data_IF_301740448487
#
_entry.id   IF_301740448487
#
_cell.length_a   1.000
_cell.length_b   1.000
_cell.length_c   1.000
_cell.angle_alpha   90.00
_cell.angle_beta   90.00
_cell.angle_gamma   90.00
#
_symmetry.space_group_name_H-M   'P 1'
#
loop_
_entity.id
_entity.type
_entity.pdbx_description
1 polymer ?
#
# COMPACT_ATOMS: atom_id res chain seq x y z
N UNK A 1 -20.10 -1.96 -14.32
CA UNK A 1 -19.46 -0.68 -14.38
C UNK A 1 -19.95 0.65 -14.09
N UNK A 2 -21.37 0.88 -13.85
CA UNK A 2 -21.73 2.17 -13.84
C UNK A 2 -21.54 2.21 -12.21
N UNK A 3 -21.11 1.41 -11.03
CA UNK A 3 -20.90 1.91 -9.91
C UNK A 3 -19.63 1.61 -9.50
N UNK A 4 -18.79 1.22 -10.13
CA UNK A 4 -17.43 1.62 -10.42
C UNK A 4 -17.20 3.55 -10.59
N UNK A 5 -18.53 3.90 -11.57
CA UNK A 5 -18.07 4.80 -11.80
C UNK A 5 -18.17 6.29 -11.23
N UNK A 6 -19.59 5.59 -10.31
CA UNK A 6 -19.88 6.25 -9.27
C UNK A 6 -18.87 6.97 -8.40
N UNK A 7 -18.31 6.00 -7.74
CA UNK A 7 -17.48 5.51 -6.57
C UNK A 7 -16.13 6.75 -7.10
N UNK A 8 -15.78 6.45 -8.08
CA UNK A 8 -14.77 7.14 -8.68
C UNK A 8 -15.10 8.81 -8.84
N UNK A 9 -16.74 9.27 -9.12
CA UNK A 9 -16.97 9.92 -9.09
C UNK A 9 -16.71 11.43 -8.12
N UNK A 10 -17.18 10.41 -6.83
CA UNK A 10 -17.01 11.13 -5.32
C UNK A 10 -15.64 10.70 -4.62
N UNK A 11 -14.65 9.91 -5.46
CA UNK A 11 -13.34 10.17 -5.15
C UNK A 11 -12.96 11.32 -6.14
N UNK A 12 -12.98 11.47 -6.73
CA UNK A 12 -12.73 12.81 -7.69
C UNK A 12 -12.61 14.14 -6.87
N UNK A 13 -13.31 14.23 -6.10
CA UNK A 13 -12.91 15.60 -5.27
C UNK A 13 -11.87 15.99 -4.43
N UNK A 14 -11.31 14.72 -4.28
CA UNK A 14 -10.03 15.04 -3.71
C UNK A 14 -8.60 14.29 -4.56
N UNK A 15 -8.24 14.17 -5.50
CA UNK A 15 -7.57 13.90 -6.82
C UNK A 15 -6.14 13.94 -6.06
N UNK A 16 -6.10 15.10 -5.63
CA UNK A 16 -4.42 15.30 -5.16
C UNK A 16 -4.19 14.74 -4.00
N UNK A 17 -5.28 14.53 -2.62
CA UNK A 17 -4.77 13.57 -2.28
C UNK A 17 -4.66 12.23 -2.03
N UNK A 18 -5.68 11.67 -3.55
CA UNK A 18 -5.49 10.38 -3.55
C UNK A 18 -4.23 10.28 -4.71
N UNK A 19 -3.66 10.99 -5.32
CA UNK A 19 -2.16 10.94 -5.91
C UNK A 19 -1.37 11.38 -5.07
N UNK A 20 -1.07 12.02 -4.15
CA UNK A 20 -0.23 11.75 -2.60
C UNK A 20 -0.09 10.47 -1.76
N UNK A 21 -1.26 9.80 -1.85
CA UNK A 21 -1.46 8.48 -1.11
C UNK A 21 -0.82 7.57 -2.02
N UNK A 22 -1.22 7.59 -3.19
CA UNK A 22 -0.45 6.63 -4.22
C UNK A 22 1.41 7.30 -4.06
N UNK A 23 1.48 8.16 -4.35
CA UNK A 23 2.81 8.61 -4.19
C UNK A 23 3.62 8.08 -2.96
N UNK A 24 3.13 8.40 -1.54
CA UNK A 24 3.26 7.84 0.08
C UNK A 24 3.52 6.44 -0.03
N UNK A 25 2.40 5.76 -1.12
CA UNK A 25 2.69 3.97 -0.80
C UNK A 25 3.88 3.44 -1.24
N UNK A 26 4.00 3.98 -2.85
CA UNK A 26 4.66 3.72 -3.76
C UNK A 26 6.22 4.01 -2.86
N UNK A 27 6.37 5.23 -1.84
CA UNK A 27 7.71 5.27 -1.39
C UNK A 27 7.63 4.45 -0.49
N UNK A 28 6.85 4.67 0.46
CA UNK A 28 6.79 3.86 1.64
C UNK A 28 7.01 2.14 1.25
N UNK A 29 6.90 1.52 0.38
CA UNK A 29 7.36 0.40 -0.47
C UNK A 29 8.61 0.29 -0.59
N UNK A 30 9.36 1.42 -1.57
CA UNK A 30 10.55 1.55 -1.35
C UNK A 30 11.51 1.34 -0.29
N UNK A 31 10.78 2.04 0.34
CA UNK A 31 12.06 2.72 1.76
C UNK A 31 11.83 1.16 2.42
N UNK A 32 10.35 0.56 2.99
CA UNK A 32 10.27 -1.22 3.06
C UNK A 32 11.41 -2.15 2.74
N UNK A 33 11.22 -1.87 1.27
CA UNK A 33 11.80 -2.91 0.74
C UNK A 33 13.94 -2.57 0.68
N UNK A 34 14.19 -1.22 1.04
CA UNK A 34 15.11 -0.34 1.55
C UNK A 34 16.19 -1.62 2.51
N UNK A 35 15.05 -1.73 3.55
CA UNK A 35 15.65 -2.00 4.64
C UNK A 35 16.28 -3.98 4.55
N UNK A 36 15.97 -4.60 3.95
CA UNK A 36 16.58 -5.65 3.31
C UNK A 36 17.45 -6.00 2.34
N UNK A 37 17.44 -5.06 1.76
CA UNK A 37 18.31 -4.98 0.50
C UNK A 37 19.64 -4.62 1.56
N UNK A 38 19.55 -3.37 1.95
CA UNK A 38 20.75 -3.02 3.33
C UNK A 38 21.52 -4.18 3.66
N UNK A 39 20.37 -5.03 4.96
CA UNK A 39 20.74 -6.33 5.45
C UNK A 39 21.16 -7.58 4.83
N UNK A 40 21.00 -7.79 3.46
CA UNK A 40 21.60 -8.56 2.41
C UNK A 40 22.84 -8.21 2.37
N UNK A 41 22.86 -6.90 1.70
CA UNK A 41 24.22 -6.22 1.20
C UNK A 41 25.39 -6.26 2.66
N UNK A 42 25.21 -5.79 3.69
CA UNK A 42 25.81 -5.89 5.10
C UNK A 42 26.25 -7.31 5.47
N UNK A 43 25.18 -8.22 5.62
CA UNK A 43 26.03 -9.32 5.84
C UNK A 43 26.83 -10.47 4.77
N UNK A 44 26.55 -10.28 3.51
CA UNK A 44 27.25 -10.87 2.07
C UNK A 44 28.40 -10.52 2.21
N UNK A 45 28.32 -8.70 1.89
CA UNK A 45 29.65 -8.72 1.35
C UNK A 45 30.17 -7.70 2.56
N UNK A 46 29.88 -7.09 3.75
CA UNK A 46 30.80 -6.47 4.47
C UNK A 46 31.11 -7.62 5.26
N UNK A 47 30.45 -8.23 5.89
CA UNK A 47 30.54 -9.68 6.73
C UNK A 47 31.57 -10.56 5.65
N UNK A 48 30.47 -11.33 4.42
CA UNK A 48 30.77 -12.34 3.94
C UNK A 48 32.08 -12.30 3.42
N UNK A 49 32.54 -11.32 2.88
CA UNK A 49 33.88 -10.88 2.00
C UNK A 49 33.84 -11.07 0.76
N UNK A 50 32.45 -10.88 -0.04
CA UNK A 50 31.94 -11.64 -1.28
C UNK A 50 32.07 -10.30 -2.04
N UNK A 51 32.74 -10.44 -3.68
CA UNK A 51 32.67 -8.97 -4.32
C UNK A 51 31.17 -8.53 -4.65
N UNK A 52 31.29 -7.46 -4.89
CA UNK A 52 29.58 -6.69 -5.29
C UNK A 52 29.35 -7.03 -6.94
N UNK A 53 28.56 -8.26 -6.69
CA UNK A 53 28.41 -8.54 -8.46
C UNK A 53 27.24 -7.62 -8.60
N UNK A 54 26.20 -7.38 -8.31
CA UNK A 54 24.98 -6.80 -8.21
C UNK A 54 25.10 -5.39 -8.68
N UNK A 55 24.26 -4.70 -9.93
CA UNK A 55 24.31 -3.86 -9.96
C UNK A 55 23.61 -2.94 -9.02
N UNK A 56 21.97 -3.39 -8.67
CA UNK A 56 21.66 -2.81 -7.64
C UNK A 56 22.38 -2.81 -6.20
N UNK A 57 23.33 -3.59 -5.91
CA UNK A 57 23.99 -3.72 -4.87
C UNK A 57 25.09 -2.84 -4.97
N UNK A 58 25.43 -2.77 -6.16
CA UNK A 58 26.86 -1.08 -6.29
C UNK A 58 25.89 -0.51 -6.31
N UNK A 59 24.72 0.02 -6.56
CA UNK A 59 24.65 1.31 -6.57
C UNK A 59 24.40 1.65 -4.96
N UNK A 60 24.20 0.76 -4.26
CA UNK A 60 24.21 1.09 -2.47
C UNK A 60 24.81 1.40 -1.73
N UNK A 61 26.62 0.08 -2.29
CA UNK A 61 27.85 0.41 -1.77
C UNK A 61 28.56 1.87 -2.05
N UNK A 62 28.02 2.37 -3.36
CA UNK A 62 28.62 3.87 -3.70
C UNK A 62 27.81 4.63 -2.88
N UNK A 63 26.53 4.56 -2.44
CA UNK A 63 25.90 5.64 -1.92
C UNK A 63 26.46 5.84 -0.32
N UNK A 64 26.92 4.50 0.09
CA UNK A 64 27.19 4.67 1.49
C UNK A 64 29.25 4.39 2.16
N UNK A 65 29.55 5.16 1.03
CA UNK A 65 31.15 5.53 1.14
C UNK A 65 31.77 3.66 0.45
N UNK A 66 31.28 2.92 -0.05
CA UNK A 66 32.03 1.83 -0.48
C UNK A 66 32.18 0.56 0.67
N UNK A 67 32.42 -0.61 0.35
CA UNK A 67 32.50 -1.70 1.28
C UNK A 67 33.02 -1.65 2.54
N UNK A 68 34.83 -1.29 1.93
CA UNK A 68 36.03 -1.26 2.72
C UNK A 68 35.76 -0.57 4.12
N UNK A 69 34.87 1.10 3.64
CA UNK A 69 34.50 1.87 5.14
C UNK A 69 33.47 1.70 5.90
N UNK A 70 32.73 0.22 5.22
CA UNK A 70 31.98 0.04 6.23
C UNK A 70 32.06 -1.09 6.85
N UNK A 71 33.38 -1.99 6.55
CA UNK A 71 34.00 -3.04 6.83
C UNK A 71 34.98 -2.42 8.30
N UNK A 72 35.65 -1.29 8.27
CA UNK A 72 36.44 -0.96 9.15
C UNK A 72 35.39 -0.11 10.38
N UNK A 73 34.20 0.32 9.97
CA UNK A 73 33.11 0.95 10.72
C UNK A 73 32.06 0.27 10.83
N UNK A 74 31.65 -0.47 11.60
CA UNK A 74 30.51 -1.70 11.30
C UNK A 74 29.02 -0.31 12.16
N UNK A 75 29.83 0.34 13.15
CA UNK A 75 28.47 0.91 13.66
C UNK A 75 27.93 1.81 12.69
N UNK A 76 28.71 2.21 11.48
CA UNK A 76 27.84 2.74 10.50
C UNK A 76 26.75 2.31 10.08
N UNK A 77 27.14 0.90 9.95
CA UNK A 77 25.77 0.26 8.92
C UNK A 77 24.94 -0.14 9.93
N UNK A 78 24.94 -0.08 11.40
CA UNK A 78 24.10 0.18 12.75
C UNK A 78 23.07 0.55 12.39
N UNK A 79 24.38 2.32 12.60
CA UNK A 79 23.57 3.86 12.13
C UNK A 79 22.35 3.80 11.34
N UNK A 80 22.48 3.34 9.95
CA UNK A 80 22.16 3.54 8.77
C UNK A 80 20.44 2.33 8.79
N UNK A 81 20.77 1.48 9.56
CA UNK A 81 19.55 0.28 9.55
C UNK A 81 18.85 1.14 10.26
N UNK A 82 18.81 1.88 11.58
CA UNK A 82 17.88 2.55 12.22
C UNK A 82 17.55 3.54 11.69
N UNK A 83 18.40 4.10 10.96
CA UNK A 83 17.76 5.60 9.97
C UNK A 83 16.75 5.06 8.99
N UNK A 84 16.91 3.88 8.47
CA UNK A 84 16.23 3.26 7.08
C UNK A 84 14.74 3.16 7.72
N UNK A 85 14.83 2.46 9.02
CA UNK A 85 13.81 1.91 9.97
C UNK A 85 12.90 3.42 10.38
N UNK A 86 13.20 4.32 10.61
CA UNK A 86 12.79 5.40 11.14
C UNK A 86 12.09 5.70 10.35
N UNK A 87 12.92 6.02 8.45
CA UNK A 87 12.16 7.33 7.56
C UNK A 87 11.17 6.04 7.17
N UNK A 88 10.74 4.98 7.14
CA UNK A 88 10.04 3.89 6.73
C UNK A 88 8.75 3.84 7.98
N UNK A 89 8.95 4.22 9.12
CA UNK A 89 8.11 4.51 10.43
C UNK A 89 7.52 5.98 9.69
N UNK A 90 8.09 6.99 9.44
CA UNK A 90 7.45 7.93 9.01
C UNK A 90 6.38 7.81 8.10
N UNK A 91 7.14 7.50 6.81
CA UNK A 91 6.75 6.99 5.79
C UNK A 91 5.17 5.91 5.99
N UNK A 92 4.95 5.05 6.76
CA UNK A 92 4.34 4.34 7.10
C UNK A 92 2.76 4.66 8.02
N UNK A 93 3.54 6.22 8.86
CA UNK A 93 2.41 7.14 9.16
C UNK A 93 1.81 7.85 8.07
N UNK A 94 2.50 8.42 7.69
CA UNK A 94 2.06 9.58 6.30
C UNK A 94 1.18 9.03 5.52
N UNK A 95 1.48 7.71 5.26
CA UNK A 95 0.46 7.02 4.21
C UNK A 95 -0.76 6.09 5.42
N UNK A 96 -1.12 5.85 6.15
CA UNK A 96 -2.13 5.58 7.26
C UNK A 96 -2.72 6.83 7.72
N UNK A 97 -2.06 7.78 7.72
CA UNK A 97 -2.89 9.62 7.95
C UNK A 97 -4.10 9.56 6.45
N UNK A 98 -2.85 9.71 5.31
CA UNK A 98 -3.58 10.05 4.22
C UNK A 98 -4.75 8.95 3.91
N UNK A 99 -4.50 7.77 3.99
CA UNK A 99 -5.63 6.72 3.59
C UNK A 99 -7.30 7.33 5.07
N UNK A 100 -6.58 7.24 6.05
CA UNK A 100 -7.77 7.70 7.14
C UNK A 100 -8.46 9.01 7.09
N UNK A 101 -7.78 9.79 6.33
CA UNK A 101 -8.29 11.18 5.79
C UNK A 101 -9.02 11.21 4.92
N UNK A 102 -8.68 10.39 3.33
CA UNK A 102 -9.64 10.27 2.57
C UNK A 102 -10.80 9.34 2.76
N UNK A 103 -10.43 8.27 3.52
CA UNK A 103 -11.36 7.35 4.12
C UNK A 103 -12.76 7.84 4.87
N UNK A 104 -12.46 8.84 5.68
CA UNK A 104 -13.46 9.46 6.39
C UNK A 104 -14.32 10.84 5.49
N UNK A 105 -13.56 11.61 4.87
CA UNK A 105 -13.85 12.72 4.42
C UNK A 105 -14.84 11.63 3.13
N UNK A 106 -14.71 11.19 2.45
CA UNK A 106 -15.44 10.27 1.46
C UNK A 106 -16.61 9.72 2.30
N UNK A 107 -16.37 9.20 3.29
CA UNK A 107 -17.78 8.52 4.47
C UNK A 107 -18.90 9.72 4.87
N UNK A 108 -18.06 10.44 5.06
CA UNK A 108 -18.99 12.02 5.79
C UNK A 108 -19.72 12.69 4.75
N UNK A 109 -19.55 12.64 3.08
CA UNK A 109 -20.35 13.04 2.29
C UNK A 109 -21.43 12.26 2.02
N UNK A 110 -20.91 10.57 1.56
CA UNK A 110 -22.17 9.81 1.62
C UNK A 110 -23.37 9.94 2.61
N UNK A 111 -22.58 9.60 3.62
CA UNK A 111 -23.39 10.02 5.01
C UNK A 111 -24.53 11.89 4.49
N UNK A 112 -24.06 12.81 4.74
CA UNK A 112 -24.61 13.54 4.39
C UNK A 112 -25.99 13.54 3.01
N UNK A 113 -25.20 12.69 2.23
CA UNK A 113 -26.15 12.78 0.70
C UNK A 113 -27.35 11.78 1.02
N UNK A 114 -27.09 10.93 1.63
CA UNK A 114 -28.24 9.96 2.02
C UNK A 114 -28.94 10.37 3.44
N UNK A 115 -28.76 11.03 3.85
CA UNK A 115 -29.32 11.45 4.74
C UNK A 115 -30.28 12.87 4.36
N UNK A 116 -29.66 13.42 3.52
CA UNK A 116 -30.59 14.46 2.85
C UNK A 116 -31.60 14.14 1.97
N UNK A 117 -30.99 12.88 1.04
CA UNK A 117 -31.90 12.28 0.50
C UNK A 117 -33.18 11.90 1.37
N UNK A 118 -33.06 11.11 2.47
CA UNK A 118 -34.00 11.28 3.08
C UNK A 118 -34.96 11.85 3.93
N UNK A 119 -34.01 13.14 4.18
CA UNK A 119 -35.23 13.93 4.49
C UNK A 119 -36.23 14.59 3.30
N UNK A 120 -35.89 14.42 2.54
CA UNK A 120 -36.53 15.20 0.85
C UNK A 120 -37.89 13.75 0.63
N UNK A 121 -37.67 12.49 0.75
CA UNK A 121 -38.23 11.43 0.61
C UNK A 121 -39.86 12.05 1.10
N UNK A 122 -41.03 11.60 0.33
CA UNK A 122 -42.33 12.03 0.89
C UNK A 122 -42.84 11.31 2.04
N UNK A 123 -43.87 11.87 2.59
CA UNK A 123 -44.44 11.15 3.75
C UNK A 123 -44.85 9.56 3.67
N UNK A 124 -45.28 8.91 2.13
CA UNK A 124 -45.78 7.99 1.86
C UNK A 124 -44.91 6.71 1.97
N UNK A 125 -43.51 7.35 1.62
CA UNK A 125 -42.24 6.42 1.66
C UNK A 125 -41.65 5.94 2.96
N UNK A 126 -42.35 7.07 3.81
CA UNK A 126 -41.56 6.44 5.35
C UNK A 126 -43.00 5.71 5.77
N UNK A 127 -43.68 5.77 5.69
CA UNK A 127 -44.43 4.80 6.15
C UNK A 127 -44.71 3.60 5.99
N UNK A 128 -43.98 3.44 4.17
CA UNK A 128 -43.65 1.58 4.02
C UNK A 128 -42.59 1.63 3.93
N UNK A 129 -41.55 1.72 4.40
CA UNK A 129 -40.07 1.11 4.86
C UNK A 129 -40.01 1.31 6.55
N UNK A 130 -39.78 0.04 6.24
CA UNK A 130 -38.92 0.02 8.12
C UNK A 130 -37.96 0.71 8.74
N UNK A 131 -38.09 1.56 9.74
CA UNK A 131 -36.90 2.33 9.80
C UNK A 131 -36.01 1.77 10.04
N UNK A 132 -35.41 0.61 10.61
CA UNK A 132 -34.64 -0.38 10.61
C UNK A 132 -33.86 -0.41 9.71
N UNK A 133 -34.26 -0.78 8.41
CA UNK A 133 -33.64 -0.89 6.96
C UNK A 133 -33.09 0.50 6.75
N UNK A 134 -33.98 1.44 6.95
CA UNK A 134 -33.54 2.76 6.76
C UNK A 134 -32.52 2.92 7.63
N UNK A 135 -32.10 3.40 8.67
CA UNK A 135 -31.15 3.37 9.73
C UNK A 135 -29.47 2.23 8.89
N UNK A 136 -29.93 1.15 8.87
CA UNK A 136 -28.75 -0.08 8.76
C UNK A 136 -28.30 0.89 7.01
N UNK A 137 -29.17 1.31 5.89
CA UNK A 137 -28.56 2.33 5.27
C UNK A 137 -27.89 2.83 5.61
N UNK A 138 -28.08 3.84 6.52
CA UNK A 138 -27.45 4.77 6.68
C UNK A 138 -25.89 4.64 7.87
N UNK A 139 -25.91 3.60 8.25
CA UNK A 139 -24.85 3.58 8.67
C UNK A 139 -23.87 1.56 8.20
N UNK A 140 -24.35 0.83 8.58
CA UNK A 140 -23.77 -0.30 7.93
C UNK A 140 -23.55 0.02 6.37
N UNK A 141 -24.03 0.23 5.59
CA UNK A 141 -24.07 0.20 4.01
C UNK A 141 -23.08 0.97 3.59
N UNK A 142 -23.06 2.13 4.17
CA UNK A 142 -22.15 3.60 3.89
C UNK A 142 -20.52 3.14 4.87
N UNK A 143 -20.60 2.36 5.91
CA UNK A 143 -19.29 1.79 6.60
C UNK A 143 -18.79 1.00 5.81
N UNK A 144 -19.40 -0.09 5.08
CA UNK A 144 -19.30 -1.06 4.17
C UNK A 144 -18.26 -0.44 2.51
N UNK A 145 -19.10 1.00 2.16
CA UNK A 145 -18.66 1.98 1.38
C UNK A 145 -17.05 2.41 1.86
N UNK A 146 -16.96 2.98 2.91
CA UNK A 146 -16.10 3.34 3.99
C UNK A 146 -14.56 2.41 3.62
N UNK A 147 -14.89 1.24 4.43
CA UNK A 147 -14.09 0.11 4.13
C UNK A 147 -13.71 -0.19 2.91
N UNK A 148 -14.23 -0.22 1.68
CA UNK A 148 -14.08 -0.49 0.18
C UNK A 148 -13.37 0.63 -0.39
N UNK A 149 -13.63 1.49 0.22
CA UNK A 149 -12.91 3.00 -0.84
C UNK A 149 -11.94 3.53 -0.32
N UNK A 150 -11.62 3.11 1.42
CA UNK A 150 -10.44 3.31 2.19
C UNK A 150 -9.38 2.19 2.04
N UNK A 151 -9.93 0.72 2.31
CA UNK A 151 -8.79 0.19 2.61
C UNK A 151 -8.41 -0.82 1.02
N UNK A 152 -9.42 -0.66 0.62
CA UNK A 152 -8.80 -2.10 -0.58
C UNK A 152 -8.26 -1.10 -1.48
N UNK A 153 -8.46 0.18 -1.95
CA UNK A 153 -7.92 1.11 -2.98
C UNK A 153 -6.22 1.12 -2.78
N UNK A 154 -5.92 1.60 -1.46
CA UNK A 154 -4.84 1.38 -1.07
C UNK A 154 -4.02 0.36 -0.73
N UNK A 155 -4.42 -0.83 -0.19
CA UNK A 155 -3.88 -2.14 -0.16
C UNK A 155 -3.50 -2.86 -1.82
N UNK A 156 -4.64 -2.44 -2.17
CA UNK A 156 -4.56 -2.86 -4.13
C UNK A 156 -3.36 -2.39 -4.42
N UNK A 157 -2.81 -1.05 -4.16
CA UNK A 157 -2.05 0.28 -4.46
C UNK A 157 -0.65 -1.11 -3.77
N UNK A 158 -0.66 -0.70 -2.77
CA UNK A 158 0.50 -1.61 -2.31
C UNK A 158 1.07 -2.43 -2.60
N UNK A 159 0.11 -3.89 -2.64
CA UNK A 159 -0.05 -4.80 -3.10
C UNK A 159 0.47 -4.74 -5.05
N UNK A 160 0.26 -4.10 -5.62
CA UNK A 160 0.83 -4.00 -7.03
C UNK A 160 1.90 -3.03 -6.60
N UNK A 161 2.34 -2.51 -6.09
CA UNK A 161 3.42 -1.72 -5.70
C UNK A 161 4.53 -2.53 -5.55
N UNK A 162 4.31 -3.02 -4.15
CA UNK A 162 5.08 -4.25 -3.53
C UNK A 162 5.41 -5.58 -4.68
N UNK A 163 4.81 -6.00 -5.63
CA UNK A 163 4.70 -7.14 -6.43
C UNK A 163 6.00 -6.81 -7.35
N UNK A 164 5.37 -5.80 -7.85
CA UNK A 164 6.89 -5.28 -9.15
C UNK A 164 7.48 -4.95 -8.56
N UNK A 165 7.92 -4.14 -7.21
CA UNK A 165 9.27 -3.42 -6.78
C UNK A 165 10.26 -4.52 -6.77
N UNK A 166 9.06 -5.42 -5.94
CA UNK A 166 10.20 -6.24 -4.87
C UNK A 166 10.37 -7.57 -6.21
N UNK A 167 9.39 -7.58 -7.33
CA UNK A 167 9.63 -8.74 -8.55
C UNK A 167 10.98 -7.94 -9.13
N UNK A 168 11.01 -6.74 -9.83
CA UNK A 168 11.97 -6.17 -10.20
C UNK A 168 13.40 -6.14 -9.69
N UNK A 169 14.05 -5.95 -7.96
CA UNK A 169 15.01 -6.13 -7.18
C UNK A 169 15.17 -8.02 -7.10
N UNK A 170 13.93 -8.53 -7.13
CA UNK A 170 14.49 -10.19 -7.33
C UNK A 170 14.96 -10.39 -8.65
N UNK A 171 14.17 -9.99 -9.24
CA UNK A 171 15.05 -10.43 -11.26
C UNK A 171 16.31 -10.17 -11.36
N UNK A 172 16.67 -8.83 -10.48
CA UNK A 172 18.20 -8.23 -10.50
C UNK A 172 19.21 -9.28 -9.55
N UNK A 173 18.64 -9.47 -8.74
CA UNK A 173 19.47 -10.69 -7.98
C UNK A 173 20.09 -12.00 -8.21
N UNK A 174 18.52 -12.85 -8.66
CA UNK A 174 18.69 -14.21 -8.94
C UNK A 174 17.41 -14.38 -9.92
N UNK A 175 17.33 -14.57 -11.58
CA UNK A 175 16.40 -14.48 -12.24
C UNK A 175 15.79 -15.91 -11.96
N UNK A 176 16.61 -17.25 -11.57
CA UNK A 176 15.81 -18.62 -11.31
C UNK A 176 14.91 -18.38 -10.29
N UNK A 177 15.31 -17.74 -8.90
CA UNK A 177 14.16 -17.43 -8.37
C UNK A 177 13.33 -16.85 -8.16
N UNK A 178 13.60 -15.58 -8.98
CA UNK A 178 12.12 -14.68 -9.27
C UNK A 178 11.39 -15.06 -10.23
N UNK A 179 11.65 -16.48 -11.26
CA UNK A 179 10.86 -17.38 -11.88
C UNK A 179 10.27 -17.74 -11.68
N UNK A 180 10.43 -18.75 -10.64
CA UNK A 180 9.89 -19.53 -9.59
C UNK A 180 8.69 -19.06 -8.70
N UNK A 181 8.97 -18.00 -8.28
CA UNK A 181 8.02 -16.79 -7.74
C UNK A 181 7.14 -16.25 -8.51
N UNK A 182 7.39 -16.16 -9.81
CA UNK A 182 6.21 -15.90 -10.42
C UNK A 182 5.38 -16.93 -10.77
N UNK A 183 6.05 -18.38 -10.87
CA UNK A 183 5.31 -19.10 -11.32
C UNK A 183 3.53 -19.63 -10.28
N UNK A 184 4.40 -19.35 -8.95
CA UNK A 184 3.32 -19.32 -7.80
C UNK A 184 2.20 -18.48 -7.45
N UNK A 185 2.42 -17.00 -8.82
CA UNK A 185 1.32 -16.00 -8.42
C UNK A 185 0.19 -16.68 -9.37
N UNK A 186 0.13 -17.53 -10.22
CA UNK A 186 -1.02 -17.72 -11.10
C UNK A 186 -1.69 -19.18 -10.12
N UNK A 187 -1.11 -19.81 -9.30
CA UNK A 187 -1.87 -20.82 -8.46
C UNK A 187 -2.29 -20.10 -7.46
N UNK A 188 -1.65 -19.36 -6.78
CA UNK A 188 -2.46 -18.39 -5.98
C UNK A 188 -3.77 -18.21 -6.59
N UNK A 189 -3.85 -17.21 -7.63
CA UNK A 189 -4.64 -16.35 -8.19
C UNK A 189 -5.92 -17.61 -8.62
N UNK A 190 -5.08 -18.89 -9.40
CA UNK A 190 -6.52 -19.61 -9.34
C UNK A 190 -7.46 -19.79 -8.34
N UNK A 191 -6.40 -20.13 -7.24
CA UNK A 191 -7.13 -20.90 -5.80
C UNK A 191 -7.89 -20.09 -5.11
N UNK A 192 -7.42 -18.36 -5.16
CA UNK A 192 -8.42 -17.36 -5.10
C UNK A 192 -9.68 -17.43 -6.06
N UNK A 193 -9.72 -17.46 -6.97
CA UNK A 193 -10.98 -17.41 -8.23
C UNK A 193 -11.44 -18.39 -7.67
N UNK A 194 -11.22 -19.61 -7.30
CA UNK A 194 -12.13 -20.86 -7.10
C UNK A 194 -12.96 -20.63 -5.57
N UNK A 195 -12.08 -20.39 -4.62
CA UNK A 195 -12.98 -19.90 -3.04
C UNK A 195 -13.90 -18.94 -3.19
N UNK A 196 -13.84 -18.03 -4.21
CA UNK A 196 -14.32 -16.91 -3.73
C UNK A 196 -15.84 -16.50 -4.76
N UNK A 197 -15.97 -17.66 -6.01
CA UNK A 197 -17.01 -17.98 -6.30
C UNK A 197 -17.45 -18.87 -5.97
#
# INVERSE_FOLDING_TARGET
>A
MEQFKFIWQKLQYNRLKMVAMIVAVIFYVSLMLLSPLFFSFFVDNVIGNNEVTNPVVRIFSDLFGGVNNLRENLWIGGVIIIVISAFTGVAMYWRGRLNGEISENVTLKIRDEVYRHLQRLPYSYHVNAKTGDLIQRCTSDVDQIRRFLAAQISELVYAVALSLIAGVILFSIHPPLAWLSIVSLPIIFAFAYIFFI
#
